data_IF_214192950540
#
_entry.id   IF_214192950540
#
_cell.length_a   1.000
_cell.length_b   1.000
_cell.length_c   1.000
_cell.angle_alpha   90.00
_cell.angle_beta   90.00
_cell.angle_gamma   90.00
#
_symmetry.space_group_name_H-M   'P 1'
#
loop_
_entity.id
_entity.type
_entity.pdbx_description
1 polymer ?
#
# COMPACT_ATOMS: atom_id res chain seq x y z
N UNK A 1 -2.56 19.33 10.85
CA UNK A 1 -2.81 18.72 9.56
C UNK A 1 -4.21 19.02 8.47
N UNK A 2 -3.63 18.52 7.42
CA UNK A 2 -4.58 18.78 6.60
C UNK A 2 -5.53 17.53 6.06
N UNK A 3 -6.65 18.32 6.01
CA UNK A 3 -7.60 17.12 5.26
C UNK A 3 -8.24 17.50 3.90
N UNK A 4 -8.44 16.79 3.29
CA UNK A 4 -9.04 16.96 1.72
C UNK A 4 -10.38 16.85 1.89
N UNK A 5 -10.97 16.77 0.94
CA UNK A 5 -12.37 16.25 0.36
C UNK A 5 -12.64 15.39 -0.68
N UNK A 6 -11.51 15.18 -1.43
CA UNK A 6 -11.27 14.35 -2.52
C UNK A 6 -9.71 13.84 -2.81
N UNK A 7 -9.55 13.33 -3.19
CA UNK A 7 -8.15 12.54 -3.71
C UNK A 7 -7.85 13.43 -4.90
N UNK A 8 -6.10 13.55 -5.25
CA UNK A 8 -5.75 14.71 -6.49
C UNK A 8 -6.27 13.48 -8.01
N UNK A 9 -6.57 14.30 -8.92
CA UNK A 9 -6.47 13.73 -10.24
C UNK A 9 -5.23 12.81 -10.65
N UNK A 10 -5.36 11.77 -10.59
CA UNK A 10 -4.18 10.74 -11.30
C UNK A 10 -3.45 10.37 -9.54
N UNK A 11 -4.16 10.23 -8.76
CA UNK A 11 -3.54 9.75 -7.44
C UNK A 11 -3.45 8.27 -7.83
N UNK A 12 -4.21 7.47 -8.22
CA UNK A 12 -4.18 6.36 -8.50
C UNK A 12 -2.93 5.46 -9.81
N UNK A 13 -2.65 6.53 -10.42
CA UNK A 13 -1.46 6.23 -11.48
C UNK A 13 -0.45 6.06 -10.45
N UNK A 14 0.21 4.80 -10.21
CA UNK A 14 1.59 4.85 -9.87
C UNK A 14 2.68 3.81 -10.67
N UNK A 15 3.84 3.67 -9.89
CA UNK A 15 4.82 2.23 -11.08
C UNK A 15 3.81 0.79 -10.41
N UNK A 16 3.88 0.03 -11.51
CA UNK A 16 3.59 -1.05 -11.44
C UNK A 16 5.09 -2.26 -12.12
N UNK A 17 5.26 -2.92 -11.57
CA UNK A 17 6.19 -3.92 -11.78
C UNK A 17 5.58 -4.51 -12.77
N UNK A 18 7.08 -4.94 -13.99
CA UNK A 18 6.75 -5.59 -14.96
C UNK A 18 6.35 -6.83 -14.34
N UNK A 19 5.33 -7.91 -15.25
CA UNK A 19 4.60 -8.74 -15.21
C UNK A 19 3.74 -8.79 -13.97
N UNK A 20 3.17 -7.48 -13.95
CA UNK A 20 2.04 -7.94 -12.74
C UNK A 20 0.88 -7.01 -14.14
N UNK A 21 -0.46 -7.83 -13.57
CA UNK A 21 -1.68 -7.35 -14.19
C UNK A 21 -2.45 -7.23 -13.24
N UNK A 22 -3.37 -5.63 -13.49
CA UNK A 22 -4.54 -5.58 -12.67
C UNK A 22 -5.41 -6.38 -12.35
N UNK A 23 -5.91 -6.87 -11.65
CA UNK A 23 -6.87 -7.52 -11.15
C UNK A 23 -8.45 -6.76 -11.04
N UNK A 24 -9.00 -6.31 -11.97
CA UNK A 24 -10.36 -5.91 -11.92
C UNK A 24 -11.55 -6.77 -10.99
N UNK A 25 -11.51 -7.55 -10.76
CA UNK A 25 -12.53 -8.07 -9.63
C UNK A 25 -11.85 -7.81 -8.64
N UNK A 26 -11.22 -6.87 -8.02
CA UNK A 26 -11.23 -6.95 -6.48
C UNK A 26 -11.05 -5.12 -6.83
N UNK A 27 -11.20 -5.29 -5.50
CA UNK A 27 -10.77 -3.46 -5.29
C UNK A 27 -11.60 -2.48 -6.05
N UNK A 28 -11.77 -1.24 -5.29
CA UNK A 28 -12.79 0.04 -6.21
C UNK A 28 -11.77 0.92 -6.58
N UNK A 29 -12.67 2.06 -6.79
CA UNK A 29 -12.22 3.49 -7.10
C UNK A 29 -13.33 4.70 -6.78
N UNK A 30 -13.00 5.80 -6.05
CA UNK A 30 -14.23 6.31 -5.84
C UNK A 30 -13.34 7.89 -5.81
N UNK A 31 -14.14 9.12 -5.60
CA UNK A 31 -13.26 10.35 -4.99
C UNK A 31 -12.29 10.68 -3.90
N UNK A 32 -12.61 9.56 -2.89
CA UNK A 32 -11.84 9.88 -1.83
C UNK A 32 -11.43 8.94 -1.63
N UNK A 33 -11.31 7.26 -2.32
CA UNK A 33 -10.60 6.61 -1.72
C UNK A 33 -10.04 5.41 -3.05
N UNK A 34 -9.19 4.81 -3.06
CA UNK A 34 -9.26 3.29 -3.91
C UNK A 34 -8.46 1.94 -3.37
N UNK A 35 -8.78 1.18 -3.34
CA UNK A 35 -8.11 -0.48 -3.42
C UNK A 35 -7.95 -0.48 -5.01
N UNK A 36 -6.37 -1.10 -4.99
CA UNK A 36 -6.25 -1.58 -6.39
C UNK A 36 -5.38 -3.11 -6.35
N UNK A 37 -5.64 -3.89 -6.41
CA UNK A 37 -4.95 -5.13 -6.60
C UNK A 37 -4.48 -5.71 -8.14
N UNK A 38 -2.95 -6.23 -7.99
CA UNK A 38 -2.19 -6.66 -8.80
C UNK A 38 -1.65 -7.96 -8.37
N UNK A 39 -1.66 -8.60 -9.45
CA UNK A 39 -0.74 -9.94 -9.43
C UNK A 39 -0.07 -10.60 -10.54
N UNK A 40 1.06 -11.39 -10.57
CA UNK A 40 1.82 -11.48 -11.34
C UNK A 40 1.47 -12.85 -12.17
N UNK A 41 1.66 -12.05 -13.40
CA UNK A 41 1.22 -12.87 -14.44
C UNK A 41 1.20 -14.29 -14.73
N UNK A 42 2.34 -14.62 -14.21
CA UNK A 42 2.99 -16.10 -14.44
C UNK A 42 2.80 -17.04 -12.93
N UNK A 43 2.95 -16.13 -11.75
CA UNK A 43 2.83 -17.08 -10.22
C UNK A 43 1.84 -16.11 -9.30
N UNK A 44 0.47 -16.57 -9.18
CA UNK A 44 -0.46 -15.69 -8.64
C UNK A 44 -0.45 -15.86 -6.94
N UNK A 45 0.73 -16.44 -6.28
CA UNK A 45 1.16 -15.95 -5.14
C UNK A 45 2.01 -15.32 -4.72
N UNK A 46 2.67 -14.16 -6.26
CA UNK A 46 2.86 -12.99 -6.16
C UNK A 46 2.04 -12.24 -6.30
N UNK A 47 1.32 -11.27 -5.35
CA UNK A 47 0.91 -10.18 -5.56
C UNK A 47 0.90 -8.93 -4.52
N UNK A 48 0.28 -8.22 -4.59
CA UNK A 48 0.08 -6.60 -3.76
C UNK A 48 -1.19 -5.93 -4.04
N UNK A 49 -1.58 -5.12 -2.76
CA UNK A 49 -2.85 -3.98 -3.14
C UNK A 49 -2.33 -3.08 -2.69
N UNK A 50 -2.64 -2.23 -3.48
CA UNK A 50 -2.69 -0.42 -3.15
C UNK A 50 -4.02 0.34 -2.49
N UNK A 51 -4.21 0.59 -1.43
CA UNK A 51 -4.96 1.19 -0.94
C UNK A 51 -4.84 2.62 -0.37
N UNK A 52 -5.26 3.95 -0.91
CA UNK A 52 -5.69 4.76 -0.63
C UNK A 52 -6.76 5.88 -0.42
N UNK A 53 -6.73 6.49 0.98
CA UNK A 53 -8.07 6.87 1.58
C UNK A 53 -8.10 8.47 2.21
N UNK A 54 -8.65 9.59 1.93
CA UNK A 54 -8.63 10.68 2.36
C UNK A 54 -8.80 10.39 3.81
N UNK A 55 -8.11 10.78 4.64
CA UNK A 55 -8.07 10.91 6.34
C UNK A 55 -9.50 11.49 6.38
N UNK A 56 -10.82 11.15 7.14
CA UNK A 56 -11.84 11.64 7.39
C UNK A 56 -12.22 11.80 8.45
N UNK A 57 -11.39 11.37 9.49
CA UNK A 57 -11.02 11.51 11.18
C UNK A 57 -9.92 10.97 11.60
N UNK A 58 -9.88 10.90 12.94
CA UNK A 58 -8.70 10.73 13.56
C UNK A 58 -8.53 9.36 13.87
N UNK A 59 -8.88 8.86 13.29
CA UNK A 59 -9.26 7.27 13.60
C UNK A 59 -7.45 6.30 13.83
N UNK A 60 -7.36 5.65 14.82
CA UNK A 60 -6.65 4.78 14.72
C UNK A 60 -6.12 4.09 13.60
N UNK A 61 -4.65 4.00 13.40
CA UNK A 61 -4.35 2.86 12.09
C UNK A 61 -4.68 1.14 12.80
N UNK A 62 -5.56 0.37 11.99
CA UNK A 62 -5.90 -1.15 12.75
C UNK A 62 -4.32 -1.59 13.01
N UNK A 63 -4.54 -2.34 14.59
CA UNK A 63 -3.33 -3.56 14.55
C UNK A 63 -3.35 -4.42 13.48
N UNK A 64 -2.60 -4.79 13.00
CA UNK A 64 -2.36 -6.23 12.04
C UNK A 64 -2.30 -6.95 12.65
N UNK A 65 -1.98 -8.56 12.71
CA UNK A 65 -1.69 -9.45 13.39
C UNK A 65 -0.32 -9.55 13.86
N UNK A 66 0.18 -9.01 14.89
CA UNK A 66 1.96 -8.68 15.56
C UNK A 66 2.46 -10.42 15.68
N UNK A 67 1.68 -11.14 15.77
CA UNK A 67 2.62 -12.88 16.63
C UNK A 67 3.30 -12.67 15.41
N UNK A 68 3.72 -12.93 14.16
CA UNK A 68 4.65 -13.13 13.08
C UNK A 68 5.28 -12.09 12.63
N UNK A 69 4.79 -11.03 12.78
CA UNK A 69 5.42 -9.41 12.12
C UNK A 69 6.52 -8.63 12.85
N UNK A 70 7.46 -8.24 12.53
CA UNK A 70 8.04 -7.41 12.63
C UNK A 70 8.25 -6.11 12.39
N UNK A 71 7.54 -4.88 12.83
CA UNK A 71 7.84 -3.54 12.14
C UNK A 71 9.12 -2.77 12.76
N UNK A 72 9.18 -2.00 11.81
CA UNK A 72 10.33 -1.17 11.66
C UNK A 72 9.88 0.36 11.21
N UNK A 73 10.35 1.37 11.51
CA UNK A 73 10.01 3.09 11.26
C UNK A 73 11.37 2.98 9.95
N UNK A 74 10.49 3.07 8.65
CA UNK A 74 10.85 3.86 7.71
C UNK A 74 10.69 5.19 6.98
N UNK A 75 11.23 5.55 5.72
CA UNK A 75 10.71 6.57 5.33
C UNK A 75 9.96 6.40 3.72
N UNK A 76 9.34 7.00 3.34
CA UNK A 76 8.78 7.09 1.81
C UNK A 76 8.94 8.56 1.03
N UNK A 77 9.65 8.46 0.77
CA UNK A 77 10.04 10.10 0.58
C UNK A 77 10.42 10.43 1.55
N UNK A 78 9.81 11.22 1.76
CA UNK A 78 9.96 12.25 3.31
C UNK A 78 9.11 12.01 4.69
N UNK A 79 8.30 11.09 4.19
CA UNK A 79 7.05 10.66 4.88
C UNK A 79 7.67 9.47 5.72
N UNK A 80 7.25 10.09 7.33
CA UNK A 80 7.46 8.41 7.96
C UNK A 80 6.48 7.41 7.99
N UNK A 81 6.71 6.30 7.81
CA UNK A 81 6.46 4.95 7.25
C UNK A 81 6.72 3.69 8.46
N UNK A 82 5.54 2.95 8.36
CA UNK A 82 5.78 1.71 9.29
C UNK A 82 5.53 0.35 8.43
N UNK A 83 6.76 -0.36 8.21
CA UNK A 83 6.64 -1.43 7.32
C UNK A 83 6.81 -2.59 8.45
N UNK A 84 5.49 -3.48 7.68
CA UNK A 84 5.80 -4.84 8.77
C UNK A 84 5.98 -5.77 7.74
N UNK A 85 7.16 -6.97 8.65
CA UNK A 85 7.38 -7.63 7.63
C UNK A 85 7.38 -9.26 8.36
N UNK A 86 6.73 -10.11 7.54
CA UNK A 86 5.93 -11.47 8.18
C UNK A 86 6.60 -12.19 7.27
N UNK A 87 7.29 -13.18 7.83
CA UNK A 87 8.11 -14.76 7.36
C UNK A 87 7.10 -16.06 7.77
N UNK A 88 6.20 -15.39 8.01
CA UNK A 88 5.13 -17.39 8.52
C UNK A 88 4.60 -18.40 7.68
N UNK A 89 4.58 -17.38 5.77
CA UNK A 89 3.69 -18.22 5.61
C UNK A 89 4.49 -18.65 4.04
N UNK A 90 6.03 -18.87 3.97
CA UNK A 90 7.00 -19.57 3.22
C UNK A 90 7.47 -17.91 2.19
N UNK A 91 6.74 -17.49 1.53
CA UNK A 91 7.19 -16.36 0.92
C UNK A 91 6.96 -15.07 1.60
N UNK A 92 7.76 -14.51 2.16
CA UNK A 92 7.57 -13.07 2.69
C UNK A 92 6.59 -12.02 2.34
N UNK A 93 5.72 -11.59 3.55
CA UNK A 93 4.92 -10.29 2.98
C UNK A 93 5.23 -9.27 3.62
N UNK A 94 4.99 -8.64 3.27
CA UNK A 94 5.12 -7.36 3.72
C UNK A 94 3.61 -5.86 3.89
N UNK A 95 3.69 -5.48 4.99
CA UNK A 95 2.34 -4.27 4.78
C UNK A 95 3.17 -2.83 5.18
N UNK A 96 3.29 -1.90 4.48
CA UNK A 96 3.92 -0.76 4.71
C UNK A 96 2.68 0.52 4.41
N UNK A 97 2.56 1.22 5.68
CA UNK A 97 1.12 2.32 6.02
C UNK A 97 2.37 3.71 6.03
N UNK A 98 1.61 4.58 5.80
CA UNK A 98 2.42 6.05 6.09
C UNK A 98 0.80 6.74 5.24
N UNK A 99 1.04 8.01 6.11
CA UNK A 99 0.27 9.47 6.05
C UNK A 99 0.53 10.25 5.06
N UNK A 100 0.50 11.12 4.75
CA UNK A 100 1.13 12.43 3.48
C UNK A 100 -0.09 13.26 2.97
N UNK A 101 -0.12 14.70 3.10
CA UNK A 101 -1.24 15.67 2.69
C UNK A 101 -2.49 15.09 3.04
N UNK A 102 -2.64 14.25 4.03
CA UNK A 102 -3.99 14.21 4.29
C UNK A 102 -4.33 12.63 3.73
N UNK A 103 -4.28 11.79 3.16
CA UNK A 103 -4.20 10.97 2.68
C UNK A 103 -3.31 9.87 3.26
N UNK A 104 -3.90 8.79 3.91
CA UNK A 104 -4.10 7.47 4.35
C UNK A 104 -3.17 6.20 3.13
N UNK A 105 -2.19 5.90 3.12
CA UNK A 105 -1.50 4.85 2.15
C UNK A 105 -1.51 3.75 3.06
N UNK A 106 -1.88 2.70 2.03
CA UNK A 106 -1.10 1.28 2.49
C UNK A 106 -0.86 0.46 1.32
N UNK A 107 -0.10 -0.27 1.37
CA UNK A 107 0.35 -1.07 0.65
C UNK A 107 0.72 -2.54 1.46
N UNK A 108 -0.12 -3.70 0.28
CA UNK A 108 0.19 -4.77 1.38
C UNK A 108 0.81 -6.17 0.08
N UNK A 109 1.40 -6.72 0.27
CA UNK A 109 1.97 -7.38 -0.68
C UNK A 109 2.91 -8.79 -0.22
N UNK A 110 2.62 -9.66 -1.31
CA UNK A 110 3.83 -10.53 -1.32
C UNK A 110 4.80 -10.06 -2.75
N UNK A 111 5.63 -10.03 -2.47
CA UNK A 111 6.59 -9.04 -3.76
C UNK A 111 7.89 -8.50 -2.34
N UNK A 112 8.64 -8.22 -3.87
CA UNK A 112 10.17 -8.04 -2.96
C UNK A 112 10.16 -6.68 -2.69
N UNK A 113 10.78 -6.56 -1.05
CA UNK A 113 10.72 -5.20 -0.54
C UNK A 113 11.47 -3.84 -1.35
N UNK A 114 12.30 -3.95 -2.47
CA UNK A 114 12.95 -3.30 -3.52
C UNK A 114 11.60 -2.89 -4.21
N UNK A 115 10.41 -3.56 -4.68
CA UNK A 115 9.87 -3.43 -5.66
C UNK A 115 8.26 -2.66 -4.93
N UNK A 116 8.45 -3.18 -3.50
CA UNK A 116 7.50 -2.13 -2.43
C UNK A 116 7.62 -0.97 -2.59
N UNK A 117 8.97 -0.29 -2.23
CA UNK A 117 9.54 0.67 -1.53
C UNK A 117 9.25 1.67 -3.28
N UNK A 118 9.68 1.00 -4.34
CA UNK A 118 9.33 1.46 -5.62
C UNK A 118 7.85 1.97 -5.86
N UNK A 119 7.06 1.28 -5.58
CA UNK A 119 5.32 1.58 -5.60
C UNK A 119 5.13 2.62 -4.61
N UNK A 120 5.41 2.22 -3.58
CA UNK A 120 5.69 3.44 -2.61
C UNK A 120 6.04 4.69 -2.88
N UNK A 121 6.98 4.66 -3.30
CA UNK A 121 7.89 6.14 -3.64
C UNK A 121 7.00 6.85 -5.17
N UNK A 122 6.32 6.17 -5.92
CA UNK A 122 5.45 6.56 -7.05
C UNK A 122 4.46 7.23 -6.59
N UNK A 123 3.46 6.94 -5.56
CA UNK A 123 2.30 7.54 -5.14
C UNK A 123 2.54 8.88 -5.20
N UNK A 124 1.47 9.87 -5.36
CA UNK A 124 1.71 11.21 -5.16
C UNK A 124 0.57 11.83 -5.66
#
# INVERSE_FOLDING_TARGET
>A
TLFRSQLPNGYSDHYVPDGFERDYEQGYDNEISFLHAYVDANDKSIFYYVDCSVIQDYRQIETFDNEHTVYERIKVGTADATLGTNNSGGRTGYVLVWEKDGISHTIIGKISREELLRIAESIS
#
